data_IF_750494817484
#
_entry.id   IF_750494817484
#
_cell.length_a   1.000
_cell.length_b   1.000
_cell.length_c   1.000
_cell.angle_alpha   90.00
_cell.angle_beta   90.00
_cell.angle_gamma   90.00
#
_symmetry.space_group_name_H-M   'P 1'
#
loop_
_entity.id
_entity.type
_entity.pdbx_description
1 polymer ?
#
# COMPACT_ATOMS: atom_id res chain seq x y z
N UNK A 1 -27.58 -10.66 -28.89
CA UNK A 1 -27.30 -9.01 -28.49
C UNK A 1 -28.04 -9.06 -27.12
N UNK A 2 -27.32 -8.67 -26.24
CA UNK A 2 -28.16 -8.59 -24.51
C UNK A 2 -26.93 -8.82 -23.57
N UNK A 3 -25.72 -8.32 -23.48
CA UNK A 3 -26.09 -7.23 -22.77
C UNK A 3 -26.20 -7.57 -21.32
N UNK A 4 -24.92 -7.67 -20.59
CA UNK A 4 -25.36 -8.12 -19.02
C UNK A 4 -25.91 -6.70 -18.57
N UNK A 5 -26.95 -7.56 -17.66
CA UNK A 5 -27.60 -7.08 -16.35
C UNK A 5 -26.94 -6.92 -15.52
N UNK A 6 -26.02 -5.82 -15.08
CA UNK A 6 -25.58 -5.83 -13.82
C UNK A 6 -26.26 -5.33 -12.36
N UNK A 7 -27.11 -6.50 -11.77
CA UNK A 7 -27.57 -5.72 -10.76
C UNK A 7 -26.52 -5.28 -9.70
N UNK A 8 -27.12 -3.57 -9.39
CA UNK A 8 -26.40 -3.14 -8.35
C UNK A 8 -26.79 -3.04 -6.96
N UNK A 9 -26.23 -4.12 -6.37
CA UNK A 9 -25.94 -4.43 -4.82
C UNK A 9 -24.71 -3.44 -4.03
N UNK A 10 -25.38 -2.57 -3.42
CA UNK A 10 -24.44 -1.86 -2.83
C UNK A 10 -24.42 -2.73 -1.24
N UNK A 11 -23.51 -2.88 -0.79
CA UNK A 11 -23.13 -3.39 0.57
C UNK A 11 -21.37 -3.22 0.72
N UNK A 12 -21.18 -3.27 -0.12
CA UNK A 12 -19.27 -3.33 0.06
C UNK A 12 -18.69 -2.15 -0.39
N UNK A 13 -17.80 -1.60 0.01
CA UNK A 13 -17.21 -0.86 -1.21
C UNK A 13 -16.88 -1.68 -2.28
N UNK A 14 -17.29 -0.97 -3.37
CA UNK A 14 -17.00 -1.45 -4.96
C UNK A 14 -15.53 -0.85 -5.35
N UNK A 15 -14.45 -1.73 -5.76
CA UNK A 15 -13.41 -1.68 -6.01
C UNK A 15 -12.96 -0.75 -7.26
N UNK A 16 -13.94 -1.19 -7.80
CA UNK A 16 -14.21 -1.24 -9.50
C UNK A 16 -14.99 0.22 -9.62
N UNK A 17 -15.74 1.13 -8.63
CA UNK A 17 -16.13 2.62 -8.44
C UNK A 17 -15.02 3.14 -8.65
N UNK A 18 -15.06 4.45 -9.53
CA UNK A 18 -14.19 5.53 -9.38
C UNK A 18 -13.66 6.51 -7.77
N UNK A 19 -14.92 6.66 -7.08
CA UNK A 19 -15.24 7.18 -5.92
C UNK A 19 -14.89 6.62 -4.90
N UNK A 20 -15.04 5.40 -4.43
CA UNK A 20 -14.26 4.67 -3.54
C UNK A 20 -13.29 4.38 -3.77
N UNK A 21 -12.83 4.22 -5.25
CA UNK A 21 -10.81 4.36 -4.96
C UNK A 21 -10.34 5.53 -4.64
N UNK A 22 -11.07 6.86 -4.79
CA UNK A 22 -10.22 7.59 -4.53
C UNK A 22 -10.28 7.97 -2.91
N UNK A 23 -11.47 7.61 -2.36
CA UNK A 23 -11.31 7.61 -0.85
C UNK A 23 -10.78 6.27 -0.35
N UNK A 24 -9.93 5.34 -1.00
CA UNK A 24 -8.68 4.07 -0.65
C UNK A 24 -7.95 5.20 -0.75
N UNK A 25 -7.51 5.77 -1.69
CA UNK A 25 -6.48 6.28 -1.74
C UNK A 25 -6.29 7.52 -0.98
N UNK A 26 -7.17 8.72 -0.49
CA UNK A 26 -7.27 9.58 0.31
C UNK A 26 -7.04 9.17 2.08
N UNK A 27 -7.59 7.70 2.74
CA UNK A 27 -7.55 7.20 3.13
C UNK A 27 -5.92 6.41 3.60
N UNK A 28 -5.48 5.93 2.71
CA UNK A 28 -4.27 5.26 2.10
C UNK A 28 -3.30 5.91 2.47
N UNK A 29 -3.35 7.46 1.77
CA UNK A 29 -2.34 8.46 1.73
C UNK A 29 -2.17 8.75 3.65
N UNK A 30 -3.69 9.10 4.44
CA UNK A 30 -3.51 9.17 5.69
C UNK A 30 -2.51 8.98 6.26
N UNK A 31 -2.98 7.43 5.99
CA UNK A 31 -2.36 6.52 6.87
C UNK A 31 -0.98 6.09 6.42
N UNK A 32 -0.41 6.26 5.08
CA UNK A 32 0.98 6.00 4.88
C UNK A 32 2.05 7.49 5.92
N UNK A 33 1.55 8.44 5.77
CA UNK A 33 2.37 9.90 6.19
C UNK A 33 2.08 9.64 7.44
N UNK A 34 1.49 8.78 8.54
CA UNK A 34 1.51 8.47 9.72
C UNK A 34 2.89 7.36 10.10
N UNK A 35 2.82 6.61 9.09
CA UNK A 35 3.80 5.19 8.91
C UNK A 35 5.24 6.06 8.91
N UNK A 36 5.31 6.98 7.68
CA UNK A 36 6.33 7.87 7.28
C UNK A 36 6.86 8.76 8.39
N UNK A 37 6.21 9.26 9.40
CA UNK A 37 6.27 9.87 10.66
C UNK A 37 7.32 9.31 11.63
N UNK A 38 6.49 8.19 11.56
CA UNK A 38 7.09 6.50 12.44
C UNK A 38 7.95 5.92 12.31
N UNK A 39 8.42 6.66 10.95
CA UNK A 39 9.69 5.75 10.85
C UNK A 39 9.30 4.55 10.23
N UNK A 40 7.70 3.92 10.46
CA UNK A 40 7.75 2.92 10.16
C UNK A 40 7.62 2.03 8.99
N UNK A 41 8.30 0.71 8.63
CA UNK A 41 8.51 0.84 7.06
C UNK A 41 7.31 -0.43 7.22
N UNK A 42 7.35 -1.29 8.19
CA UNK A 42 6.07 -2.25 7.66
C UNK A 42 4.48 -1.96 8.52
N UNK A 43 3.62 -2.08 7.87
CA UNK A 43 2.80 -1.21 8.09
C UNK A 43 2.26 -3.08 9.07
N UNK A 44 1.83 -2.39 10.49
CA UNK A 44 1.74 -3.23 11.55
C UNK A 44 2.33 -3.74 12.59
N UNK A 45 3.90 -2.62 12.30
CA UNK A 45 5.16 -2.62 13.41
C UNK A 45 4.80 -1.25 13.99
N UNK A 46 3.94 -0.49 13.88
CA UNK A 46 3.70 1.39 14.49
C UNK A 46 2.54 0.64 15.72
N UNK A 47 2.22 -0.15 16.32
CA UNK A 47 1.58 -0.51 17.50
C UNK A 47 0.39 0.57 17.23
N UNK A 48 0.12 1.53 18.32
CA UNK A 48 -1.02 2.18 18.27
C UNK A 48 -0.84 3.46 17.51
N UNK A 49 0.45 3.75 17.27
CA UNK A 49 1.19 5.59 16.78
C UNK A 49 -0.30 5.62 15.74
N UNK A 50 -0.83 5.06 14.91
CA UNK A 50 -1.55 5.22 13.56
C UNK A 50 -2.92 4.25 13.82
N UNK A 51 -3.22 3.66 14.64
CA UNK A 51 -4.45 2.78 15.00
C UNK A 51 -5.88 3.51 14.25
N UNK A 52 -6.14 4.96 14.51
CA UNK A 52 -6.63 5.46 14.18
C UNK A 52 -7.26 5.67 12.33
N UNK A 53 -6.15 5.96 11.35
CA UNK A 53 -6.05 5.86 10.42
C UNK A 53 -5.96 4.72 9.73
N UNK A 54 -5.48 3.68 9.98
CA UNK A 54 -5.29 2.25 9.95
C UNK A 54 -6.80 1.30 9.74
N UNK A 55 -7.43 1.68 10.77
CA UNK A 55 -9.20 1.04 10.85
C UNK A 55 -9.83 2.24 9.55
N UNK A 56 -9.80 3.00 9.63
CA UNK A 56 -10.33 4.10 8.48
C UNK A 56 -10.23 3.24 6.92
N UNK A 57 -8.74 3.13 6.87
CA UNK A 57 -8.24 2.74 5.38
C UNK A 57 -8.73 0.93 5.51
N UNK A 58 -8.82 0.53 6.14
CA UNK A 58 -9.32 -0.61 6.30
C UNK A 58 -11.07 -0.95 5.98
N UNK A 59 -11.25 -0.01 6.16
CA UNK A 59 -12.38 0.22 6.05
C UNK A 59 -13.35 0.90 4.79
N UNK A 60 -12.51 2.06 4.01
CA UNK A 60 -12.58 2.56 3.04
C UNK A 60 -12.12 2.01 2.31
N UNK A 61 -10.66 0.83 2.40
CA UNK A 61 -10.40 0.35 1.14
C UNK A 61 -10.67 -1.10 1.01
N UNK A 62 -10.76 -1.80 -0.46
CA UNK A 62 -10.66 -3.20 -0.04
C UNK A 62 -9.71 -3.67 0.20
N UNK A 63 -9.58 -5.25 0.95
CA UNK A 63 -8.51 -5.61 2.02
C UNK A 63 -7.39 -6.00 0.81
N UNK A 64 -7.65 -6.65 -0.75
CA UNK A 64 -6.88 -7.35 -1.55
C UNK A 64 -6.24 -5.69 -1.98
N UNK A 65 -6.65 -4.64 -1.84
CA UNK A 65 -5.65 -3.50 -2.03
C UNK A 65 -4.98 -3.08 -0.74
N UNK A 66 -5.04 -3.00 0.53
CA UNK A 66 -4.28 -2.97 1.98
C UNK A 66 -3.03 -4.31 1.14
N UNK A 67 -3.12 -5.16 1.36
CA UNK A 67 -2.41 -6.54 0.98
C UNK A 67 -1.67 -5.93 -0.05
N UNK A 68 -1.74 -5.40 -1.39
CA UNK A 68 -1.36 -5.06 -2.36
C UNK A 68 -0.24 -3.87 -1.68
N UNK A 69 -0.79 -3.20 -1.16
CA UNK A 69 0.13 -1.73 -0.87
C UNK A 69 0.71 -1.91 0.33
N UNK A 70 0.56 -2.97 1.59
CA UNK A 70 1.36 -3.32 1.83
C UNK A 70 2.48 -4.07 1.77
N UNK A 71 2.45 -5.30 0.82
CA UNK A 71 3.71 -6.15 0.58
C UNK A 71 4.33 -4.90 -0.41
N UNK A 72 3.89 -3.95 -1.11
CA UNK A 72 4.90 -3.07 -2.19
C UNK A 72 5.90 -1.81 -1.13
N UNK A 73 5.28 -1.74 0.14
CA UNK A 73 6.21 -0.89 0.68
C UNK A 73 7.51 -1.73 1.26
N UNK A 74 7.20 -3.01 1.97
CA UNK A 74 7.73 -3.86 1.86
C UNK A 74 9.12 -4.36 0.85
N UNK A 75 8.62 -4.20 -0.15
CA UNK A 75 9.30 -4.80 -1.28
C UNK A 75 9.91 -3.81 -1.86
N UNK A 76 9.76 -2.27 -1.64
CA UNK A 76 10.37 -1.36 -1.85
C UNK A 76 11.72 -1.48 -1.53
N UNK A 77 11.75 -1.55 0.22
CA UNK A 77 12.91 -1.39 1.37
C UNK A 77 14.11 -2.69 0.95
N UNK A 78 13.22 -3.79 0.37
CA UNK A 78 13.74 -4.84 -0.36
C UNK A 78 14.64 -4.94 -1.44
N UNK A 79 14.29 -3.80 -2.13
CA UNK A 79 14.89 -3.47 -3.45
C UNK A 79 15.95 -2.06 -3.19
N UNK A 80 15.81 -1.41 -2.05
CA UNK A 80 16.84 -0.78 -2.00
C UNK A 80 18.06 -1.35 -1.32
N UNK A 81 18.06 -2.02 -0.64
CA UNK A 81 18.54 -3.04 -0.19
C UNK A 81 19.79 -3.75 -1.22
N UNK A 82 18.88 -4.76 -2.36
CA UNK A 82 19.48 -5.02 -3.35
C UNK A 82 20.51 -4.17 -4.73
N UNK A 83 19.75 -3.25 -4.72
CA UNK A 83 20.13 -2.35 -5.35
C UNK A 83 21.97 -1.28 -5.10
N UNK A 84 21.86 -1.23 -3.48
CA UNK A 84 22.87 -0.89 -2.74
C UNK A 84 23.63 -1.80 -2.89
N UNK A 85 24.03 -3.41 -2.41
CA UNK A 85 24.50 -4.38 -2.89
C UNK A 85 25.33 -4.39 -4.12
N UNK A 86 24.41 -4.22 -5.04
CA UNK A 86 24.76 -4.34 -6.41
C UNK A 86 25.84 -3.15 -6.82
N UNK A 87 25.25 -1.82 -6.44
CA UNK A 87 26.19 -0.70 -6.49
C UNK A 87 27.72 -1.18 -6.54
N UNK A 88 27.87 -1.44 -4.88
CA UNK A 88 28.65 -1.67 -4.25
C UNK A 88 29.34 -3.08 -5.11
N UNK A 89 28.96 -4.05 -5.18
CA UNK A 89 30.00 -5.06 -6.02
C UNK A 89 30.37 -4.43 -7.48
N UNK A 90 29.79 -4.06 -8.12
CA UNK A 90 30.03 -3.57 -9.42
C UNK A 90 31.37 -2.42 -9.58
N UNK A 91 31.23 -1.49 -8.28
CA UNK A 91 32.24 -0.56 -8.12
C UNK A 91 33.37 -1.53 -7.41
N UNK A 92 33.43 -3.06 -6.75
CA UNK A 92 34.34 -3.77 -6.44
C UNK A 92 35.06 -4.26 -6.97
N UNK A 93 34.17 -4.85 -8.34
CA UNK A 93 34.71 -5.26 -9.41
C UNK A 93 35.70 -4.63 -10.44
N UNK A 94 35.14 -2.87 -10.80
CA UNK A 94 35.52 -2.13 -11.56
C UNK A 94 37.11 -1.80 -10.64
N UNK A 95 37.58 -1.86 -9.87
CA UNK A 95 39.06 -1.25 -9.39
C UNK A 95 39.85 -2.67 -9.15
N UNK A 96 39.70 -3.80 -9.46
CA UNK A 96 40.96 -4.73 -10.08
C UNK A 96 41.68 -4.31 -11.52
#
# INVERSE_FOLDING_TARGET
MGWFGSSDKPTAPDPASRQDRQRCWDSRDAYFTCLDGAQVVKPGDEGSACAAPKVQYEKDCARSWIEYFNKRRVLAERQQGVLTQAGNQLAQTKKQ
#
